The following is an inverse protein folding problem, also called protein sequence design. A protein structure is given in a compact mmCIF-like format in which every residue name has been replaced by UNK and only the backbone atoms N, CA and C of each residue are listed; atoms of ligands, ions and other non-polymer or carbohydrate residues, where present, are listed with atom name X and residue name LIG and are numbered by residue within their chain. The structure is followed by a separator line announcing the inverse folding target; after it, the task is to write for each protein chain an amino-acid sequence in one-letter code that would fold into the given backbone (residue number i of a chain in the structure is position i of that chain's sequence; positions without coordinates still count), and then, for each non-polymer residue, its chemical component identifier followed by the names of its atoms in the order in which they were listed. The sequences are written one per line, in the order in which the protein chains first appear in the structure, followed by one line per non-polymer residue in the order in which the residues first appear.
data_IF_120496506113
#
_entry.id   IF_120496506113
#
_cell.length_a   1.000
_cell.length_b   1.000
_cell.length_c   1.000
_cell.angle_alpha   90.00
_cell.angle_beta   90.00
_cell.angle_gamma   90.00
#
_symmetry.space_group_name_H-M   'P 1'
#
loop_
_entity.id
_entity.type
_entity.pdbx_description
1 polymer ?
#
# COMPACT_ATOMS: atom_id res chain seq x y z
N UNK A 1 17.75 28.72 -22.40
CA UNK A 1 17.19 27.47 -22.74
C UNK A 1 18.22 26.67 -21.66
N UNK A 2 19.28 26.28 -22.04
CA UNK A 2 20.41 25.17 -21.36
C UNK A 2 20.58 25.49 -20.17
N UNK A 3 20.54 26.98 -19.67
CA UNK A 3 20.39 27.39 -17.83
C UNK A 3 19.01 26.57 -17.01
N UNK A 4 17.86 26.61 -18.31
CA UNK A 4 16.78 26.19 -17.28
C UNK A 4 16.65 25.18 -17.36
N UNK A 5 17.50 24.01 -17.71
CA UNK A 5 17.40 22.40 -17.80
C UNK A 5 18.62 22.11 -16.83
N UNK A 6 20.01 23.25 -16.30
CA UNK A 6 20.68 22.93 -15.79
C UNK A 6 19.91 23.09 -14.06
N UNK A 7 18.73 24.29 -13.90
CA UNK A 7 18.31 24.93 -12.67
C UNK A 7 17.12 23.81 -12.57
N UNK A 8 16.43 23.38 -13.30
CA UNK A 8 15.76 21.96 -13.22
C UNK A 8 16.10 20.30 -12.67
N UNK A 9 17.55 20.28 -13.43
CA UNK A 9 18.09 19.14 -13.16
C UNK A 9 18.69 19.62 -11.62
N UNK A 10 19.32 21.39 -11.27
CA UNK A 10 19.86 21.08 -9.99
C UNK A 10 19.26 21.08 -8.81
N UNK A 11 17.92 21.93 -9.02
CA UNK A 11 16.28 21.50 -8.32
C UNK A 11 16.09 20.34 -7.91
N UNK A 12 16.33 19.34 -8.55
CA UNK A 12 15.99 17.92 -8.22
C UNK A 12 17.07 17.00 -7.71
N UNK A 13 18.06 18.23 -7.43
CA UNK A 13 19.48 17.45 -6.98
C UNK A 13 19.44 18.56 -5.54
N UNK A 14 18.83 19.74 -5.43
CA UNK A 14 18.86 20.63 -4.47
C UNK A 14 18.32 20.03 -3.25
N UNK A 15 19.01 19.76 -2.40
CA UNK A 15 18.94 19.50 -0.79
C UNK A 15 18.38 19.23 -0.20
N UNK A 16 17.17 19.08 -0.52
CA UNK A 16 15.92 18.14 0.63
C UNK A 16 16.49 16.44 1.03
N UNK A 17 16.92 16.73 1.94
CA UNK A 17 17.77 15.59 3.15
C UNK A 17 16.32 15.08 3.10
N UNK A 18 16.29 14.06 2.41
CA UNK A 18 15.22 13.52 2.56
C UNK A 18 14.71 12.72 3.80
N UNK A 19 13.58 12.88 4.69
CA UNK A 19 13.91 12.81 6.16
C UNK A 19 13.77 11.08 5.80
N UNK A 20 14.87 10.43 5.72
CA UNK A 20 15.27 9.19 5.88
C UNK A 20 14.58 8.49 6.67
N UNK A 21 14.67 9.04 8.33
CA UNK A 21 14.01 8.44 9.63
C UNK A 21 12.25 9.37 9.39
N UNK A 22 11.96 8.63 9.29
CA UNK A 22 9.85 8.62 9.73
C UNK A 22 9.92 8.55 11.28
N UNK A 23 9.06 9.61 11.90
CA UNK A 23 8.86 8.88 13.47
C UNK A 23 7.43 8.13 13.60
N UNK A 24 7.13 7.24 14.38
CA UNK A 24 6.45 6.46 14.54
C UNK A 24 4.90 6.69 13.87
N UNK A 25 4.60 8.04 14.39
CA UNK A 25 2.96 8.72 13.85
C UNK A 25 3.45 8.52 12.43
N UNK A 26 4.03 9.22 11.43
CA UNK A 26 4.28 9.63 9.98
C UNK A 26 4.26 7.80 9.59
N UNK A 27 4.99 6.86 10.22
CA UNK A 27 5.38 5.97 9.45
C UNK A 27 3.81 5.11 9.34
N UNK A 28 3.15 5.23 10.35
CA UNK A 28 1.66 4.71 10.73
C UNK A 28 0.85 5.14 9.97
N UNK A 29 0.72 6.43 9.71
CA UNK A 29 0.11 7.34 8.61
C UNK A 29 -0.14 6.65 7.37
N UNK A 30 1.20 6.64 7.01
CA UNK A 30 1.84 6.15 5.48
C UNK A 30 1.19 4.65 5.58
N UNK A 31 1.34 3.77 6.44
CA UNK A 31 0.66 2.37 6.52
C UNK A 31 -0.48 2.21 6.37
N UNK A 32 -1.38 3.17 7.24
CA UNK A 32 -3.13 3.35 7.74
C UNK A 32 -3.55 3.64 5.99
N UNK A 33 -2.73 4.58 5.31
CA UNK A 33 -3.43 4.79 3.90
C UNK A 33 -3.26 3.66 2.76
N UNK A 34 -2.31 3.40 3.07
CA UNK A 34 -2.39 1.36 2.05
C UNK A 34 -3.24 0.99 2.61
N UNK A 35 -3.18 0.45 3.92
CA UNK A 35 -4.24 -0.24 4.60
C UNK A 35 -5.62 0.22 4.68
N UNK A 36 -6.20 1.65 4.02
CA UNK A 36 -7.66 2.05 4.37
C UNK A 36 -8.65 1.22 3.17
N UNK A 37 -8.14 1.58 2.31
CA UNK A 37 -8.77 0.98 1.37
C UNK A 37 -9.47 -1.03 1.77
N UNK A 38 -8.72 -1.31 1.95
CA UNK A 38 -9.27 -2.64 2.10
C UNK A 38 -10.28 -3.57 3.36
N UNK A 39 -9.65 -2.53 4.02
CA UNK A 39 -10.45 -2.72 5.64
C UNK A 39 -12.52 -2.04 4.96
N UNK A 40 -12.46 -0.83 4.27
CA UNK A 40 -13.47 -0.57 3.82
C UNK A 40 -14.35 -2.00 2.86
N UNK A 41 -14.00 -2.51 1.99
CA UNK A 41 -14.46 -3.52 0.97
C UNK A 41 -14.09 -5.10 1.44
N UNK A 42 -13.24 -5.37 2.40
CA UNK A 42 -12.71 -6.98 2.77
C UNK A 42 -14.41 -7.16 4.22
N UNK A 43 -14.06 -6.22 4.62
CA UNK A 43 -15.43 -6.17 5.55
C UNK A 43 -16.90 -6.03 5.00
N UNK A 44 -17.23 -5.23 3.83
CA UNK A 44 -18.07 -5.91 3.22
C UNK A 44 -18.17 -7.00 2.81
N UNK A 45 -16.92 -7.22 2.17
CA UNK A 45 -17.04 -9.11 1.38
C UNK A 45 -17.60 -10.08 2.66
N UNK A 46 -16.96 -9.85 3.37
CA UNK A 46 -16.88 -10.83 4.73
C UNK A 46 -18.25 -10.94 4.83
N UNK A 47 -18.96 -9.80 5.31
CA UNK A 47 -20.40 -9.95 5.37
C UNK A 47 -21.20 -10.11 4.02
N UNK A 48 -20.65 -10.09 3.30
CA UNK A 48 -21.68 -10.60 1.99
C UNK A 48 -21.48 -12.22 1.44
N UNK A 49 -20.40 -12.65 2.26
CA UNK A 49 -20.13 -14.52 2.04
C UNK A 49 -20.50 -14.85 3.50
N UNK A 50 -20.52 -14.51 4.45
CA UNK A 50 -20.79 -15.32 5.56
C UNK A 50 -22.02 -14.47 6.85
N UNK A 51 -22.75 -13.65 6.35
CA UNK A 51 -23.59 -12.81 7.19
C UNK A 51 -23.28 -12.53 8.59
N UNK A 52 -23.70 -13.08 9.67
CA UNK A 52 -23.37 -12.67 10.92
C UNK A 52 -22.56 -13.55 11.54
N UNK A 53 -21.96 -14.85 10.75
CA UNK A 53 -20.64 -14.91 10.93
C UNK A 53 -19.48 -15.02 10.33
N UNK A 54 -19.54 -13.57 9.96
CA UNK A 54 -18.43 -13.20 9.37
C UNK A 54 -16.99 -12.78 10.33
N UNK A 55 -18.06 -12.22 11.65
CA UNK A 55 -16.80 -11.85 12.88
C UNK A 55 -15.57 -13.31 13.38
N UNK A 56 -15.70 -14.50 13.42
CA UNK A 56 -15.06 -15.22 13.08
C UNK A 56 -13.59 -15.33 12.32
N UNK A 57 -14.14 -15.18 10.95
CA UNK A 57 -13.55 -14.93 9.79
C UNK A 57 -12.20 -13.39 9.78
N UNK A 58 -13.22 -12.11 9.92
CA UNK A 58 -12.54 -11.12 10.12
C UNK A 58 -11.71 -11.23 11.31
N UNK A 59 -11.65 -11.84 12.30
CA UNK A 59 -10.92 -11.96 14.09
C UNK A 59 -9.70 -13.06 13.32
N UNK A 60 -10.05 -14.06 12.42
CA UNK A 60 -8.87 -14.79 11.92
C UNK A 60 -8.07 -13.82 11.00
N UNK A 61 -8.34 -13.20 10.06
CA UNK A 61 -7.70 -12.76 9.29
C UNK A 61 -6.37 -11.46 10.06
N UNK A 62 -7.40 -10.59 10.90
CA UNK A 62 -6.85 -9.65 11.77
C UNK A 62 -5.54 -10.35 12.92
N UNK A 63 -5.48 -11.70 13.12
CA UNK A 63 -4.80 -12.68 13.91
C UNK A 63 -3.39 -12.81 13.08
N UNK A 64 -3.87 -13.20 11.30
CA UNK A 64 -2.91 -13.67 10.64
C UNK A 64 -1.97 -12.35 10.31
N UNK A 65 -2.72 -11.31 9.71
CA UNK A 65 -1.98 -9.66 9.87
C UNK A 65 -1.73 -9.35 10.81
N UNK A 66 -1.13 -9.80 12.04
CA UNK A 66 -0.87 -8.85 13.53
C UNK A 66 0.57 -9.76 13.32
N UNK A 67 0.53 -11.40 13.13
CA UNK A 67 1.37 -12.15 12.80
C UNK A 67 2.61 -12.01 11.64
N UNK A 68 2.18 -11.68 10.73
CA UNK A 68 2.74 -10.84 9.96
C UNK A 68 3.74 -10.00 10.11
N UNK A 69 2.44 -8.72 10.68
CA UNK A 69 3.24 -7.56 11.54
C UNK A 69 4.55 -8.11 11.98
N UNK A 70 4.22 -8.63 13.10
CA UNK A 70 5.43 -9.14 13.89
C UNK A 70 6.29 -9.47 13.46
N UNK A 71 6.93 -10.10 12.26
CA UNK A 71 7.34 -10.55 11.45
C UNK A 71 8.43 -9.76 10.65
N UNK A 72 7.37 -9.01 10.00
CA UNK A 72 8.01 -7.82 9.65
C UNK A 72 8.84 -6.93 10.83
N UNK A 73 8.56 -6.60 11.87
CA UNK A 73 9.44 -5.96 12.89
C UNK A 73 10.62 -6.78 12.96
N UNK A 74 10.39 -7.97 12.88
CA UNK A 74 11.86 -8.88 13.02
C UNK A 74 12.80 -8.62 11.87
N UNK A 75 11.69 -8.75 10.72
CA UNK A 75 13.44 -8.46 9.44
C UNK A 75 13.16 -6.71 9.38
N UNK A 76 12.78 -5.52 9.79
CA UNK A 76 13.02 -4.25 9.72
C UNK A 76 14.50 -4.12 11.09
N UNK A 77 14.03 -5.02 11.84
CA UNK A 77 15.52 -5.24 12.83
C UNK A 77 17.34 -5.02 11.81
N UNK A 78 16.94 -6.64 11.31
CA UNK A 78 18.02 -7.00 10.47
C UNK A 78 18.52 -6.48 9.34
N UNK A 79 17.69 -5.17 8.51
CA UNK A 79 17.68 -4.64 7.36
C UNK A 79 17.70 -2.76 7.48
N UNK A 80 18.16 -2.72 8.58
CA UNK A 80 17.75 -0.89 8.55
C UNK A 80 17.70 0.07 7.75
N UNK A 81 18.54 -0.32 6.74
CA UNK A 81 18.50 0.26 5.64
C UNK A 81 16.97 0.18 4.76
N UNK A 82 16.04 -0.88 5.17
CA UNK A 82 15.03 -1.23 4.32
C UNK A 82 15.63 -1.70 2.91
N UNK A 83 14.21 -1.46 1.96
CA UNK A 83 14.42 -1.94 0.72
C UNK A 83 13.37 -3.22 0.16
N UNK A 84 12.48 -3.27 1.45
CA UNK A 84 11.41 -4.57 1.00
C UNK A 84 12.02 -5.70 0.54
N UNK A 85 10.93 -6.81 -0.03
CA UNK A 85 11.03 -7.79 -0.51
C UNK A 85 12.28 -8.50 -0.50
N UNK A 86 12.15 -7.64 -2.15
CA UNK A 86 13.16 -8.00 -2.84
C UNK A 86 14.92 -7.47 -2.45
N UNK A 87 15.17 -6.57 -1.41
CA UNK A 87 16.42 -6.11 -0.46
C UNK A 87 16.58 -7.62 -0.19
N UNK A 88 16.03 -7.59 0.57
CA UNK A 88 16.06 -8.45 2.34
C UNK A 88 16.63 -9.80 1.52
N UNK A 89 15.24 -10.26 0.51
CA UNK A 89 15.40 -11.68 0.00
C UNK A 89 16.65 -12.17 -1.09
N UNK A 90 17.23 -11.10 -1.72
CA UNK A 90 18.30 -10.98 -2.19
C UNK A 90 19.34 -11.90 -1.18
N UNK A 91 19.39 -11.38 0.01
CA UNK A 91 20.72 -11.79 0.66
C UNK A 91 20.65 -13.53 0.77
N UNK A 92 19.34 -13.89 0.77
CA UNK A 92 18.73 -15.51 0.77
C UNK A 92 18.85 -15.89 -0.49
N UNK A 93 18.84 -15.23 -1.78
CA UNK A 93 18.92 -15.92 -3.07
C UNK A 93 18.16 -15.26 -4.32
N UNK A 94 19.12 -15.28 -4.73
CA UNK A 94 18.76 -14.61 -6.27
C UNK A 94 17.51 -14.33 -7.29
N UNK A 95 16.59 -16.12 -7.02
CA UNK A 95 15.59 -16.53 -7.22
C UNK A 95 14.39 -16.09 -6.24
N UNK A 96 15.16 -15.93 -5.33
CA UNK A 96 13.68 -15.70 -4.00
C UNK A 96 13.18 -14.21 -4.12
N UNK A 97 14.59 -13.73 -4.12
CA UNK A 97 14.17 -11.87 -4.59
C UNK A 97 13.14 -11.63 -5.91
N UNK A 98 13.84 -12.17 -6.70
CA UNK A 98 12.94 -12.12 -8.26
C UNK A 98 11.30 -12.53 -7.80
N UNK A 99 11.61 -13.52 -7.23
CA UNK A 99 9.95 -14.67 -7.00
C UNK A 99 9.29 -13.06 -5.73
N UNK A 100 10.13 -12.96 -4.83
CA UNK A 100 9.30 -11.74 -4.18
C UNK A 100 9.14 -10.58 -5.15
N UNK A 101 9.94 -9.82 -5.73
CA UNK A 101 9.82 -8.85 -6.25
C UNK A 101 8.53 -9.02 -7.45
N UNK A 102 8.39 -9.94 -8.09
CA UNK A 102 7.51 -10.31 -9.17
C UNK A 102 6.02 -9.93 -8.39
N UNK A 103 6.01 -11.13 -7.24
CA UNK A 103 4.76 -11.03 -6.09
C UNK A 103 4.63 -9.53 -5.95
N UNK A 104 5.36 -8.82 -5.58
CA UNK A 104 4.84 -7.70 -5.11
C UNK A 104 4.33 -6.07 -5.92
N UNK A 105 4.89 -7.06 -7.14
CA UNK A 105 4.63 -6.34 -8.80
C UNK A 105 2.91 -6.33 -8.83
N UNK A 106 2.70 -7.35 -8.77
CA UNK A 106 1.03 -8.04 -8.87
C UNK A 106 0.42 -7.75 -7.87
N UNK A 107 0.88 -7.44 -6.42
CA UNK A 107 -0.21 -7.44 -5.32
C UNK A 107 -0.29 -5.57 -5.50
N UNK A 108 0.98 -5.10 -5.57
CA UNK A 108 0.90 -3.17 -5.87
C UNK A 108 -0.32 -3.10 -7.12
N UNK A 109 0.19 -3.54 -8.34
CA UNK A 109 -0.67 -3.22 -9.31
C UNK A 109 -2.16 -4.00 -8.86
N UNK A 110 -2.46 -4.83 -8.18
CA UNK A 110 -3.78 -5.28 -7.78
C UNK A 110 -4.64 -4.42 -7.51
N UNK A 111 -3.76 -4.23 -6.14
CA UNK A 111 -3.62 -2.73 -4.93
C UNK A 111 -4.35 -1.49 -5.32
N UNK A 112 -3.60 -1.21 -6.38
CA UNK A 112 -3.90 0.08 -7.41
C UNK A 112 -5.17 0.23 -8.30
N UNK A 113 -5.39 -0.76 -8.83
CA UNK A 113 -6.62 -1.22 -9.67
C UNK A 113 -7.82 -1.10 -8.74
N UNK A 114 -7.79 -2.26 -7.34
CA UNK A 114 -9.07 -1.97 -6.67
C UNK A 114 -9.15 -0.95 -5.81
N UNK A 115 -7.93 -0.20 -5.21
CA UNK A 115 -8.64 0.87 -4.94
C UNK A 115 -8.68 2.24 -5.63
N UNK A 116 -8.35 2.30 -6.73
CA UNK A 116 -8.83 3.33 -7.97
C UNK A 116 -10.17 3.18 -8.40
N UNK A 117 -11.05 1.85 -8.44
CA UNK A 117 -11.99 1.02 -8.42
C UNK A 117 -13.22 1.71 -7.58
N UNK A 118 -12.64 1.16 -6.27
CA UNK A 118 -13.46 1.33 -5.09
C UNK A 118 -13.56 3.25 -4.44
N UNK A 119 -12.53 3.95 -4.61
CA UNK A 119 -12.67 5.18 -5.12
C UNK A 119 -13.74 6.10 -5.96
N UNK A 120 -13.94 5.16 -7.06
CA UNK A 120 -14.85 5.90 -7.82
C UNK A 120 -16.14 5.46 -7.56
N UNK A 121 -15.97 4.00 -7.34
CA UNK A 121 -17.75 3.34 -6.82
C UNK A 121 -17.72 4.43 -5.30
N UNK A 122 -17.05 4.77 -4.78
CA UNK A 122 -17.73 5.55 -3.18
C UNK A 122 -17.81 6.90 -3.52
N UNK A 123 -17.02 7.51 -4.24
CA UNK A 123 -17.71 8.97 -4.79
C UNK A 123 -19.05 9.08 -5.64
N UNK A 124 -19.09 8.08 -6.67
CA UNK A 124 -19.98 8.19 -7.46
C UNK A 124 -21.67 7.74 -6.70
N UNK A 125 -21.46 6.64 -5.87
CA UNK A 125 -22.36 6.39 -5.13
C UNK A 125 -23.43 7.80 -4.14
N UNK A 126 -22.56 8.33 -3.72
CA UNK A 126 -23.09 9.55 -2.98
C UNK A 126 -23.21 10.95 -4.17
N UNK A 127 -23.38 10.96 -5.11
CA UNK A 127 -23.08 11.84 -5.80
C UNK A 127 -24.17 11.69 -7.51
N UNK A 128 -25.03 10.94 -7.05
CA UNK A 128 -26.29 10.69 -8.30
C UNK A 128 -26.50 12.08 -9.05
N UNK A 129 -26.66 12.74 -8.69
CA UNK A 129 -27.69 14.15 -9.12
C UNK A 129 -26.52 14.83 -9.63
N UNK A 130 -24.83 14.38 -9.89
CA UNK A 130 -23.97 15.33 -10.92
C UNK A 130 -23.77 15.33 -12.23
N UNK A 131 -23.70 15.49 -12.71
CA UNK A 131 -23.96 14.94 -14.38
C UNK A 131 -22.45 14.42 -14.92
N UNK A 132 -21.76 15.17 -14.50
CA UNK A 132 -20.29 15.05 -14.99
C UNK A 132 -20.33 13.63 -14.13
N UNK A 133 -20.15 13.56 -13.12
CA UNK A 133 -19.44 12.36 -12.08
C UNK A 133 -20.80 11.11 -12.15
N UNK A 134 -21.73 11.13 -13.05
CA UNK A 134 -22.27 10.26 -13.99
C UNK A 134 -21.54 9.68 -15.09
N UNK A 135 -21.13 10.25 -15.70
CA UNK A 135 -20.34 9.78 -16.73
C UNK A 135 -18.86 8.90 -16.28
N UNK A 136 -18.61 9.00 -15.30
CA UNK A 136 -17.69 8.36 -14.73
C UNK A 136 -17.57 6.86 -14.19
N UNK A 137 -18.85 6.64 -14.67
CA UNK A 137 -19.30 5.37 -14.00
C UNK A 137 -19.71 4.63 -15.43
#
# INVERSE_FOLDING_TARGET
MAQLIEDIVLDASAGVHRPRNLDWKRAGALLYGDWGTSKAYVIGLAFVAAGFSSLPIILAVCALTGLVGINYAVICRHFPDGGGVYSAAKAQGRLLAVVGALLLLADLTVTASLSGWSALTYITSGAENVGFIKLMR
#
